data_IF_113828659345
#
_entry.id   IF_113828659345
#
_cell.length_a   1.000
_cell.length_b   1.000
_cell.length_c   1.000
_cell.angle_alpha   90.00
_cell.angle_beta   90.00
_cell.angle_gamma   90.00
#
_symmetry.space_group_name_H-M   'P 1'
#
loop_
_entity.id
_entity.type
_entity.pdbx_description
1 polymer ?
#
# COMPACT_ATOMS: atom_id res chain seq x y z
N UNK A 1 24.13 -5.85 -21.29
CA UNK A 1 23.52 -7.44 -20.74
C UNK A 1 22.33 -7.02 -20.52
N UNK A 2 21.16 -7.98 -20.62
CA UNK A 2 20.21 -7.85 -20.43
C UNK A 2 20.03 -8.47 -18.92
N UNK A 3 19.23 -7.50 -17.89
CA UNK A 3 19.25 -7.96 -16.29
C UNK A 3 17.78 -9.38 -16.45
N UNK A 4 18.19 -10.08 -16.02
CA UNK A 4 17.68 -11.64 -15.10
C UNK A 4 16.14 -11.23 -15.32
N UNK A 5 15.44 -11.91 -15.36
CA UNK A 5 13.93 -11.80 -15.26
C UNK A 5 13.34 -11.59 -13.47
N UNK A 6 14.58 -12.22 -12.50
CA UNK A 6 14.55 -12.11 -11.11
C UNK A 6 14.73 -10.54 -10.80
N UNK A 7 16.13 -10.41 -11.51
CA UNK A 7 16.18 -9.50 -11.30
C UNK A 7 15.39 -7.90 -11.28
N UNK A 8 14.71 -8.32 -12.57
CA UNK A 8 13.64 -7.03 -13.15
C UNK A 8 12.66 -7.19 -11.93
N UNK A 9 12.12 -8.08 -11.38
CA UNK A 9 11.28 -8.02 -10.46
C UNK A 9 11.63 -7.68 -9.21
N UNK A 10 13.18 -8.08 -8.64
CA UNK A 10 13.38 -7.31 -7.44
C UNK A 10 13.52 -5.64 -8.04
N UNK A 11 14.20 -4.87 -8.76
CA UNK A 11 13.86 -3.88 -8.84
C UNK A 11 12.67 -3.22 -9.09
N UNK A 12 11.79 -3.76 -9.68
CA UNK A 12 10.11 -3.42 -9.73
C UNK A 12 9.88 -3.12 -8.12
N UNK A 13 10.08 -3.88 -7.31
CA UNK A 13 9.85 -3.99 -6.11
C UNK A 13 10.72 -2.73 -5.25
N UNK A 14 11.85 -2.97 -5.72
CA UNK A 14 12.92 -1.60 -4.81
C UNK A 14 11.75 -0.17 -5.06
N UNK A 15 11.31 -0.03 -6.40
CA UNK A 15 11.03 0.85 -7.44
C UNK A 15 9.56 1.65 -6.63
N UNK A 16 8.78 0.26 -6.41
CA UNK A 16 7.85 0.09 -5.82
C UNK A 16 7.36 0.64 -4.26
N UNK A 17 8.63 0.06 -3.70
CA UNK A 17 8.69 0.42 -1.89
C UNK A 17 9.12 2.35 -1.86
N UNK A 18 9.54 2.42 -2.47
CA UNK A 18 10.04 3.90 -2.90
C UNK A 18 9.23 4.94 -3.09
N UNK A 19 8.38 4.27 -4.14
CA UNK A 19 7.24 5.25 -4.32
C UNK A 19 6.21 5.44 -3.59
N UNK A 20 5.43 4.13 -3.08
CA UNK A 20 4.76 4.09 -2.49
C UNK A 20 5.02 5.07 -1.05
N UNK A 21 6.52 5.22 -0.40
CA UNK A 21 6.31 5.19 0.94
C UNK A 21 6.34 6.82 0.78
N UNK A 22 6.69 7.24 -0.42
CA UNK A 22 6.49 9.14 -0.77
C UNK A 22 4.55 9.12 -0.50
N UNK A 23 3.51 8.11 -0.55
CA UNK A 23 2.71 8.59 -0.03
C UNK A 23 2.21 9.06 1.22
N UNK A 24 3.10 8.27 2.06
CA UNK A 24 2.98 8.63 4.06
C UNK A 24 3.06 10.04 3.96
N UNK A 25 4.33 10.42 3.06
CA UNK A 25 5.15 11.96 3.33
C UNK A 25 4.50 12.93 2.89
N UNK A 26 3.76 12.91 1.59
CA UNK A 26 2.98 13.77 0.80
C UNK A 26 1.83 13.24 1.45
N UNK A 27 0.76 12.62 1.99
CA UNK A 27 -0.09 12.14 1.96
C UNK A 27 -0.55 12.93 3.57
N UNK A 28 0.46 13.00 4.45
CA UNK A 28 0.53 13.60 5.88
C UNK A 28 0.73 15.61 5.38
N UNK A 29 1.04 16.10 4.26
CA UNK A 29 1.23 17.51 4.14
C UNK A 29 -0.40 17.82 3.57
N UNK A 30 -1.36 16.84 2.94
CA UNK A 30 -2.34 17.43 2.23
C UNK A 30 -3.97 16.77 2.73
N UNK A 31 -2.94 15.66 4.01
CA UNK A 31 -4.35 14.76 4.78
C UNK A 31 -5.53 16.41 5.40
N UNK A 32 -4.91 17.47 6.02
CA UNK A 32 -5.32 18.23 6.37
C UNK A 32 -6.68 19.17 5.60
N UNK A 33 -6.25 19.33 4.40
CA UNK A 33 -6.56 19.99 3.12
C UNK A 33 -7.57 19.74 2.76
N UNK A 34 -7.98 18.10 2.22
CA UNK A 34 -8.78 17.85 1.66
C UNK A 34 -9.35 16.68 2.71
N UNK A 35 -10.86 16.17 2.17
CA UNK A 35 -11.25 15.27 3.31
C UNK A 35 -10.48 13.90 1.97
N UNK A 36 -10.48 12.69 2.97
CA UNK A 36 -9.94 11.42 2.69
C UNK A 36 -10.70 10.78 1.63
N UNK A 37 -11.74 11.01 1.78
CA UNK A 37 -12.88 10.51 0.43
C UNK A 37 -12.56 11.29 -0.89
N UNK A 38 -12.61 12.58 -0.89
CA UNK A 38 -12.37 13.31 -2.09
C UNK A 38 -11.47 13.41 -2.69
N UNK A 39 -10.53 13.38 -1.75
CA UNK A 39 -8.98 13.26 -2.38
C UNK A 39 -8.79 11.67 -2.65
N UNK A 40 -9.54 10.36 -2.26
CA UNK A 40 -9.34 9.20 -2.83
C UNK A 40 -10.10 9.20 -4.16
N UNK A 41 -11.50 10.09 -4.51
CA UNK A 41 -12.27 9.63 -5.06
C UNK A 41 -11.71 10.47 -6.73
N UNK A 42 -11.20 11.45 -6.62
CA UNK A 42 -10.16 12.24 -7.62
C UNK A 42 -8.60 11.54 -7.81
N UNK A 43 -8.59 10.96 -7.06
CA UNK A 43 -7.46 9.86 -7.13
C UNK A 43 -7.46 8.62 -8.29
N UNK A 44 -8.73 8.09 -7.58
CA UNK A 44 -9.30 6.38 -8.29
C UNK A 44 -9.48 7.30 -9.91
N UNK A 45 -10.15 8.26 -9.79
CA UNK A 45 -10.91 8.79 -11.02
C UNK A 45 -9.84 8.98 -12.43
N UNK A 46 -8.75 10.14 -11.85
CA UNK A 46 -7.22 9.88 -12.57
C UNK A 46 -6.52 8.67 -12.83
N UNK A 47 -6.61 7.77 -11.98
CA UNK A 47 -6.25 6.71 -11.71
C UNK A 47 -6.71 5.70 -12.51
N UNK A 48 -7.72 5.29 -13.14
CA UNK A 48 -8.86 5.22 -14.05
C UNK A 48 -8.60 5.49 -15.11
N UNK A 49 -8.41 6.55 -15.47
CA UNK A 49 -8.23 7.35 -16.84
C UNK A 49 -6.88 6.85 -17.74
N UNK A 50 -5.58 6.99 -16.11
CA UNK A 50 -4.02 6.73 -16.89
C UNK A 50 -4.61 5.29 -17.49
N UNK A 51 -5.23 4.14 -16.95
CA UNK A 51 -4.97 2.72 -16.93
C UNK A 51 -6.12 2.48 -17.75
N UNK A 52 -7.15 2.95 -18.31
CA UNK A 52 -7.76 2.74 -19.79
C UNK A 52 -7.05 2.93 -20.63
N UNK A 53 -6.45 4.68 -20.38
CA UNK A 53 -5.74 5.02 -21.63
C UNK A 53 -4.33 3.94 -22.10
N UNK A 54 -3.86 3.35 -20.99
CA UNK A 54 -2.69 2.34 -21.14
C UNK A 54 -3.36 1.22 -21.58
N UNK A 55 -4.53 0.23 -21.30
CA UNK A 55 -5.25 -0.70 -22.27
C UNK A 55 -5.90 -0.11 -23.50
N UNK A 56 -6.05 0.86 -23.69
CA UNK A 56 -6.04 1.36 -25.12
C UNK A 56 -4.92 1.07 -26.11
N UNK A 57 -3.62 1.80 -25.74
CA UNK A 57 -2.66 1.83 -26.22
C UNK A 57 -2.16 0.28 -26.60
N UNK A 58 -1.99 -0.47 -25.29
CA UNK A 58 -1.60 -1.95 -25.38
C UNK A 58 -2.88 -2.30 -26.29
N UNK A 59 -3.96 -2.25 -26.54
CA UNK A 59 -4.80 -2.94 -27.42
C UNK A 59 -5.32 -4.34 -26.80
N UNK A 60 -5.21 -3.75 -25.15
CA UNK A 60 -6.42 -4.63 -24.26
C UNK A 60 -7.29 -4.44 -24.12
N UNK A 61 -7.94 -5.97 -24.41
CA UNK A 61 -10.18 -5.54 -23.90
C UNK A 61 -10.40 -5.38 -22.48
N UNK A 62 -10.92 -4.24 -22.58
CA UNK A 62 -11.54 -4.21 -21.28
C UNK A 62 -12.95 -4.88 -20.52
N UNK A 63 -13.28 -5.70 -21.67
CA UNK A 63 -14.41 -6.50 -21.56
C UNK A 63 -14.48 -7.36 -20.52
N UNK A 64 -13.51 -7.71 -19.85
CA UNK A 64 -13.51 -8.73 -18.80
C UNK A 64 -13.68 -8.12 -17.66
N UNK A 65 -13.57 -6.88 -17.38
CA UNK A 65 -13.29 -5.94 -16.21
C UNK A 65 -14.74 -5.51 -16.15
N UNK A 66 -15.80 -5.61 -16.99
CA UNK A 66 -17.47 -5.31 -17.03
C UNK A 66 -17.70 -6.26 -16.61
N UNK A 67 -17.55 -7.41 -17.09
CA UNK A 67 -18.76 -8.96 -17.06
C UNK A 67 -18.35 -9.44 -16.06
N UNK A 68 -17.12 -9.35 -15.30
CA UNK A 68 -17.21 -10.00 -13.55
C UNK A 68 -17.03 -8.86 -13.20
N UNK A 69 -17.35 -7.85 -12.97
CA UNK A 69 -17.22 -6.52 -11.90
C UNK A 69 -17.14 -6.84 -10.66
N UNK A 70 -18.20 -7.53 -9.96
CA UNK A 70 -18.28 -7.63 -8.52
C UNK A 70 -17.43 -8.02 -7.88
N UNK A 71 -16.44 -8.95 -8.63
CA UNK A 71 -15.00 -9.37 -8.14
C UNK A 71 -13.95 -7.94 -8.29
N UNK A 72 -13.93 -7.14 -8.64
CA UNK A 72 -13.30 -6.17 -8.79
C UNK A 72 -13.95 -4.87 -7.57
N UNK A 73 -15.24 -4.96 -7.97
CA UNK A 73 -16.03 -3.87 -6.59
C UNK A 73 -15.47 -4.29 -5.64
N UNK A 74 -15.81 -5.73 -4.82
CA UNK A 74 -15.20 -6.39 -3.98
C UNK A 74 -13.74 -5.77 -3.72
N UNK A 75 -12.58 -6.23 -4.67
CA UNK A 75 -11.08 -5.76 -4.39
C UNK A 75 -11.21 -4.29 -4.09
N UNK A 76 -11.80 -3.40 -5.28
CA UNK A 76 -12.30 -2.23 -5.10
C UNK A 76 -12.39 -1.15 -3.47
N UNK A 77 -13.74 -1.94 -2.92
CA UNK A 77 -14.13 -1.66 -1.89
C UNK A 77 -13.27 -1.72 -0.28
N UNK A 78 -12.27 -3.26 -0.52
CA UNK A 78 -10.91 -3.80 0.50
C UNK A 78 -10.01 -2.28 -0.17
N UNK A 79 -10.03 -1.83 -1.11
CA UNK A 79 -8.66 -0.76 -1.19
C UNK A 79 -9.42 0.76 -0.94
N UNK A 80 -10.73 0.84 -0.99
CA UNK A 80 -11.46 2.34 -0.19
C UNK A 80 -11.07 2.37 0.96
N UNK A 81 -11.67 1.31 2.07
CA UNK A 81 -11.25 1.10 3.08
C UNK A 81 -9.39 1.34 3.49
N UNK A 82 -8.74 0.41 2.79
CA UNK A 82 -7.58 0.29 3.38
C UNK A 82 -6.78 2.21 2.89
N UNK A 83 -7.07 3.01 2.10
CA UNK A 83 -6.85 4.43 1.50
C UNK A 83 -7.50 5.49 1.99
N UNK A 84 -8.66 4.94 2.68
CA UNK A 84 -9.43 6.05 3.69
C UNK A 84 -8.84 6.18 4.95
N UNK A 85 -8.81 4.87 5.34
CA UNK A 85 -8.31 4.99 6.88
C UNK A 85 -7.14 5.33 6.85
N UNK A 86 -6.32 4.98 5.81
CA UNK A 86 -4.48 5.20 5.88
C UNK A 86 -4.04 7.34 6.22
N UNK A 87 -5.52 7.76 4.73
CA UNK A 87 -5.44 9.08 5.09
C UNK A 87 -5.87 9.82 6.42
N UNK A 88 -7.21 9.18 6.60
CA UNK A 88 -7.64 9.72 8.25
C UNK A 88 -6.66 9.51 9.30
N UNK A 89 -5.75 8.56 9.47
CA UNK A 89 -4.62 8.36 10.12
C UNK A 89 -3.70 9.23 9.94
N UNK A 90 -2.98 9.44 8.37
CA UNK A 90 -2.35 10.70 8.30
C UNK A 90 -2.53 12.03 8.98
N UNK A 91 -3.79 12.01 9.81
CA UNK A 91 -4.31 13.36 10.20
C UNK A 91 -3.99 13.46 11.53
N UNK A 92 -3.82 12.26 11.94
CA UNK A 92 -3.86 12.18 13.50
C UNK A 92 -2.40 11.77 14.22
N UNK A 93 -2.06 11.13 13.17
CA UNK A 93 -0.40 10.02 13.57
C UNK A 93 0.44 10.66 12.49
N UNK A 94 1.48 10.42 12.63
CA UNK A 94 2.98 10.38 11.64
C UNK A 94 2.97 9.51 10.30
N UNK A 95 3.61 10.29 9.81
CA UNK A 95 3.68 9.09 8.29
C UNK A 95 4.54 8.45 8.91
N UNK A 96 5.59 8.63 9.50
CA UNK A 96 6.31 7.00 10.20
C UNK A 96 5.60 6.06 10.65
N UNK A 97 4.86 6.68 11.90
CA UNK A 97 3.73 5.32 12.37
C UNK A 97 3.16 4.61 11.15
N UNK A 98 2.33 5.72 10.55
CA UNK A 98 1.38 5.17 9.78
C UNK A 98 2.18 3.91 8.89
N UNK A 99 3.37 4.31 8.27
CA UNK A 99 4.22 3.49 7.26
C UNK A 99 4.72 1.98 8.28
N UNK A 100 4.84 2.27 9.56
CA UNK A 100 5.10 0.71 10.52
C UNK A 100 3.95 0.27 10.76
N UNK A 101 2.60 0.40 10.66
CA UNK A 101 1.22 0.04 10.59
C UNK A 101 1.28 -0.78 9.39
N UNK A 102 1.92 -0.24 7.96
CA UNK A 102 1.59 -0.82 7.05
C UNK A 102 2.48 -1.52 6.45
N UNK A 103 3.82 -1.87 7.29
CA UNK A 103 4.62 -3.00 7.25
C UNK A 103 3.60 -4.39 8.37
N UNK A 104 3.11 -4.31 8.73
CA UNK A 104 2.22 -5.15 9.51
C UNK A 104 1.69 -6.15 8.06
N UNK A 105 1.12 -5.94 7.09
CA UNK A 105 0.70 -6.17 6.33
C UNK A 105 1.12 -7.44 5.68
N UNK A 106 2.27 -7.61 4.97
CA UNK A 106 2.94 -8.94 5.03
C UNK A 106 2.34 -10.23 5.80
N UNK A 107 2.14 -10.10 7.06
CA UNK A 107 2.14 -11.16 8.23
C UNK A 107 0.77 -10.95 8.08
N UNK A 108 -0.33 -10.13 7.96
CA UNK A 108 -1.69 -9.76 7.57
C UNK A 108 -1.81 -10.88 6.30
N UNK A 109 -1.04 -10.79 5.12
CA UNK A 109 -0.88 -11.35 4.31
C UNK A 109 -0.96 -12.64 4.15
N UNK A 110 -0.21 -13.15 4.92
CA UNK A 110 0.64 -14.50 4.87
C UNK A 110 -1.07 -15.17 5.59
N UNK A 111 -1.29 -14.77 6.73
CA UNK A 111 -2.63 -15.22 7.31
C UNK A 111 -3.78 -15.13 6.45
N UNK A 112 -3.88 -14.20 5.91
CA UNK A 112 -5.72 -14.38 4.79
C UNK A 112 -4.86 -15.08 3.73
N UNK A 113 -3.80 -15.29 3.13
CA UNK A 113 -3.55 -16.58 2.26
C UNK A 113 -3.49 -17.68 2.71
N UNK A 114 -3.51 -17.89 4.12
CA UNK A 114 -3.82 -19.30 4.90
C UNK A 114 -5.20 -19.60 4.49
N UNK A 115 -6.06 -18.71 4.86
CA UNK A 115 -7.09 -18.62 5.35
C UNK A 115 -8.47 -19.18 4.16
N UNK A 116 -7.86 -18.22 3.13
CA UNK A 116 -8.52 -17.65 1.62
C UNK A 116 -8.46 -18.73 0.82
N UNK A 117 -7.07 -19.18 0.54
CA UNK A 117 -6.43 -20.07 -0.44
C UNK A 117 -5.42 -21.21 -0.20
N UNK A 118 -5.67 -21.60 1.33
CA UNK A 118 -4.86 -22.95 1.72
C UNK A 118 -3.56 -22.58 1.44
N UNK A 119 -3.02 -21.51 1.49
CA UNK A 119 -1.11 -21.13 1.41
C UNK A 119 -0.56 -21.32 2.65
N UNK A 120 0.39 -22.10 2.68
CA UNK A 120 1.06 -22.21 3.95
C UNK A 120 2.55 -21.49 3.68
N UNK A 121 2.97 -20.76 4.62
CA UNK A 121 4.46 -20.19 4.56
C UNK A 121 5.34 -20.93 5.54
N UNK A 122 6.41 -21.03 5.11
CA UNK A 122 7.38 -22.10 5.74
C UNK A 122 7.51 -21.31 6.35
N UNK A 123 8.78 -22.00 7.20
CA UNK A 123 9.34 -21.59 9.30
C UNK A 123 9.70 -20.52 8.74
N UNK A 124 10.94 -20.73 7.76
CA UNK A 124 11.94 -19.34 7.81
C UNK A 124 11.08 -18.15 6.92
N UNK A 125 10.27 -17.59 6.55
CA UNK A 125 8.80 -16.94 6.24
C UNK A 125 8.78 -16.43 7.13
N UNK A 126 7.85 -17.45 8.15
CA UNK A 126 7.29 -17.09 9.27
C UNK A 126 7.93 -16.21 10.39
N UNK A 127 8.89 -16.75 10.71
CA UNK A 127 10.25 -15.90 11.66
C UNK A 127 10.55 -14.62 10.90
N UNK A 128 10.72 -14.38 9.55
CA UNK A 128 11.08 -13.14 8.98
C UNK A 128 10.16 -12.27 9.04
N UNK A 129 8.74 -12.90 9.21
CA UNK A 129 7.42 -11.80 9.29
C UNK A 129 6.77 -11.35 10.52
N UNK A 130 7.77 -12.44 11.46
CA UNK A 130 7.49 -12.23 12.94
C UNK A 130 8.55 -10.86 13.34
N UNK A 131 9.57 -11.10 12.90
CA UNK A 131 10.44 -10.22 12.81
C UNK A 131 10.38 -8.81 12.70
N UNK A 132 10.06 -9.19 11.27
CA UNK A 132 9.25 -7.87 10.70
C UNK A 132 7.87 -7.07 11.68
N UNK A 133 7.14 -8.01 11.76
CA UNK A 133 5.82 -7.22 12.76
C UNK A 133 6.54 -6.97 14.19
N UNK A 134 7.79 -7.57 14.91
CA UNK A 134 8.26 -7.00 16.17
C UNK A 134 8.49 -5.38 16.10
N UNK A 135 9.31 -5.42 15.02
CA UNK A 135 10.13 -4.16 14.21
C UNK A 135 9.14 -3.44 14.17
N UNK A 136 7.96 -3.60 13.69
CA UNK A 136 6.65 -2.42 13.33
C UNK A 136 6.09 -1.94 14.73
N UNK A 137 5.75 -3.05 15.40
CA UNK A 137 5.43 -2.60 16.81
C UNK A 137 5.91 -1.63 17.86
N UNK A 138 7.35 -2.15 17.68
CA UNK A 138 8.03 -1.24 18.27
C UNK A 138 8.55 0.34 17.68
N UNK A 139 8.00 0.52 16.52
CA UNK A 139 8.15 1.80 16.21
C UNK A 139 6.59 2.38 16.33
N UNK A 140 5.50 1.37 16.40
CA UNK A 140 4.03 2.19 16.22
C UNK A 140 4.05 2.70 18.04
N UNK A 141 4.47 2.31 18.57
CA UNK A 141 4.75 2.21 20.24
C UNK A 141 6.02 3.48 20.45
N UNK A 142 6.63 3.43 19.74
CA UNK A 142 7.58 4.54 19.74
C UNK A 142 8.37 4.79 20.67
N UNK A 143 9.05 3.61 20.64
CA UNK A 143 9.81 2.45 21.39
C UNK A 143 9.81 2.75 23.06
N UNK A 144 8.54 3.01 23.24
CA UNK A 144 8.31 2.98 24.57
C UNK A 144 7.77 1.33 25.34
N UNK A 145 8.36 0.67 26.03
CA UNK A 145 7.99 -0.13 26.48
C UNK A 145 6.50 -0.07 27.64
N UNK A 146 6.50 1.14 27.93
CA UNK A 146 5.45 1.21 29.02
C UNK A 146 4.51 1.57 28.28
N UNK A 147 4.36 2.11 26.95
CA UNK A 147 3.00 2.38 26.53
C UNK A 147 2.96 1.00 25.56
N UNK A 148 3.57 0.04 25.19
CA UNK A 148 3.60 -1.35 24.70
C UNK A 148 2.54 -1.66 26.05
N UNK A 149 3.12 -2.11 27.32
CA UNK A 149 2.66 -2.94 28.39
C UNK A 149 0.85 -2.49 28.29
N UNK A 150 1.14 -1.29 28.24
CA UNK A 150 -0.42 -0.43 28.61
C UNK A 150 -1.19 -0.72 27.67
N UNK A 151 -1.13 -1.20 26.14
CA UNK A 151 -1.30 -1.32 25.26
C UNK A 151 -1.87 0.26 24.66
N UNK A 152 -1.31 1.66 24.24
CA UNK A 152 -1.75 2.68 24.26
C UNK A 152 -1.20 2.74 22.95
N UNK A 153 -2.12 1.92 22.05
CA UNK A 153 -2.56 2.23 20.44
C UNK A 153 -3.23 3.42 20.27
N UNK A 154 -2.01 4.62 19.68
CA UNK A 154 -2.77 5.45 19.22
C UNK A 154 -4.40 5.21 18.29
N UNK A 155 -5.21 6.72 17.95
CA UNK A 155 -6.52 6.09 17.29
C UNK A 155 -6.37 6.51 15.64
N UNK A 156 -5.01 6.68 15.31
CA UNK A 156 -4.52 6.76 14.01
C UNK A 156 -3.68 5.37 13.61
N UNK A 157 -3.04 4.50 13.95
CA UNK A 157 -2.46 3.28 13.82
C UNK A 157 -3.76 2.39 14.02
N UNK A 158 -4.74 2.69 15.21
CA UNK A 158 -5.70 1.72 15.55
C UNK A 158 -6.89 1.67 13.98
N UNK A 159 -7.39 2.67 13.50
CA UNK A 159 -8.17 3.05 12.19
C UNK A 159 -6.92 2.65 10.88
N UNK A 160 -5.87 2.72 11.19
CA UNK A 160 -5.04 2.41 9.99
C UNK A 160 -4.67 0.61 9.71
N UNK A 161 -4.92 0.24 11.21
CA UNK A 161 -4.50 -1.24 11.21
C UNK A 161 -6.00 -2.06 10.49
N UNK A 162 -6.97 -1.49 10.24
CA UNK A 162 -8.38 -2.11 10.03
C UNK A 162 -8.58 -2.00 7.78
N UNK A 163 -7.60 -0.87 8.01
CA UNK A 163 -7.42 -0.65 6.26
C UNK A 163 -6.29 -1.28 5.84
N UNK A 164 -4.73 -1.13 7.17
CA UNK A 164 -3.78 -2.28 5.94
C UNK A 164 -4.23 -4.25 6.23
N UNK A 165 -5.30 -4.49 7.40
CA UNK A 165 -5.92 -5.30 7.04
C UNK A 165 -6.64 -5.42 5.57
N UNK A 166 -7.49 -4.61 5.12
CA UNK A 166 -8.48 -4.70 3.96
C UNK A 166 -6.94 -4.90 2.85
N UNK A 167 -6.82 -4.04 2.98
CA UNK A 167 -4.86 -4.27 1.70
C UNK A 167 -4.66 -5.68 1.68
N UNK A 168 -4.08 -6.52 2.76
CA UNK A 168 -3.93 -7.82 2.67
C UNK A 168 -4.51 -8.68 2.68
N UNK A 169 -6.17 -8.62 2.38
CA UNK A 169 -6.93 -9.31 1.27
C UNK A 169 -6.71 -9.32 -0.04
N UNK A 170 -6.15 -8.30 -0.19
CA UNK A 170 -6.44 -8.22 -2.04
C UNK A 170 -5.84 -8.91 -2.45
N UNK A 171 -4.50 -9.33 -2.63
CA UNK A 171 -3.85 -9.85 -3.14
C UNK A 171 -4.37 -11.64 -3.53
N UNK A 172 -4.91 -12.12 -1.92
CA UNK A 172 -5.11 -13.78 -1.53
C UNK A 172 -6.43 -13.81 -2.60
N UNK A 173 -7.44 -12.57 -2.70
CA UNK A 173 -8.86 -12.64 -3.24
C UNK A 173 -8.27 -12.54 -4.66
N UNK A 174 -7.44 -11.51 -5.17
CA UNK A 174 -7.09 -11.36 -6.68
C UNK A 174 -6.37 -12.91 -7.30
N UNK A 175 -5.83 -13.01 -6.41
CA UNK A 175 -5.56 -14.92 -6.93
C UNK A 175 -6.29 -15.59 -6.85
N UNK A 176 -7.24 -15.58 -6.13
CA UNK A 176 -8.66 -16.88 -6.33
C UNK A 176 -9.79 -16.37 -7.50
N UNK A 177 -10.08 -14.76 -7.61
CA UNK A 177 -11.26 -14.23 -8.06
C UNK A 177 -10.70 -14.11 -9.27
N UNK A 178 -9.60 -13.73 -9.85
CA UNK A 178 -9.02 -13.04 -10.78
C UNK A 178 -7.84 -13.28 -11.62
N UNK A 179 -7.38 -14.56 -11.36
CA UNK A 179 -6.86 -15.24 -12.09
C UNK A 179 -6.74 -15.65 -13.47
N UNK A 180 -7.89 -15.67 -14.46
CA UNK A 180 -8.32 -15.87 -15.69
C UNK A 180 -8.40 -14.44 -16.36
N UNK A 181 -8.31 -13.25 -15.54
CA UNK A 181 -7.47 -11.91 -16.50
C UNK A 181 -6.15 -11.03 -16.34
N UNK A 182 -5.99 -10.55 -16.89
CA UNK A 182 -4.42 -9.86 -17.56
C UNK A 182 -4.06 -8.58 -15.99
N UNK A 183 -3.03 -8.44 -15.46
CA UNK A 183 -2.84 -7.68 -14.04
C UNK A 183 -3.62 -6.06 -14.66
N UNK A 184 -3.32 -6.25 -16.09
CA UNK A 184 -3.62 -4.27 -16.08
C UNK A 184 -5.34 -4.39 -15.82
N UNK A 185 -6.08 -5.51 -16.53
CA UNK A 185 -7.42 -5.27 -16.12
C UNK A 185 -7.91 -5.69 -14.55
N UNK A 186 -7.22 -6.31 -13.94
CA UNK A 186 -7.61 -6.33 -12.60
C UNK A 186 -7.30 -5.39 -11.91
N UNK A 187 -5.92 -4.63 -11.96
CA UNK A 187 -5.64 -3.04 -11.66
C UNK A 187 -6.80 -2.08 -11.95
N UNK A 188 -7.23 -2.15 -13.42
CA UNK A 188 -8.26 -1.48 -13.70
C UNK A 188 -9.35 -1.28 -13.23
N UNK A 189 -9.80 -2.55 -12.90
CA UNK A 189 -11.36 -3.10 -12.17
C UNK A 189 -11.57 -2.92 -10.80
N UNK A 190 -10.30 -2.92 -10.07
CA UNK A 190 -10.21 -3.03 -8.83
C UNK A 190 -10.15 -1.05 -8.70
N UNK A 191 -9.22 -0.06 -9.36
CA UNK A 191 -9.60 1.15 -8.93
C UNK A 191 -10.85 1.41 -9.60
N UNK A 192 -11.95 0.83 -10.19
CA UNK A 192 -13.12 1.56 -10.88
C UNK A 192 -13.88 0.68 -9.65
N UNK A 193 -13.71 0.10 -9.08
CA UNK A 193 -14.65 -0.69 -7.87
C UNK A 193 -14.51 0.10 -6.49
N UNK A 194 -12.86 0.86 -6.65
CA UNK A 194 -12.76 1.45 -5.28
C UNK A 194 -13.37 3.32 -5.45
N UNK A 195 -12.99 3.44 -6.96
CA UNK A 195 -13.71 4.99 -7.34
C UNK A 195 -15.27 4.54 -6.73
N UNK A 196 -16.20 3.76 -7.30
CA UNK A 196 -17.66 3.88 -7.32
C UNK A 196 -17.87 3.95 -5.53
N UNK A 197 -16.99 2.98 -4.83
CA UNK A 197 -17.04 3.33 -2.68
C UNK A 197 -16.83 3.99 -3.09
N UNK A 198 -15.87 5.13 -2.79
CA UNK A 198 -14.86 6.35 -2.48
C UNK A 198 -16.03 7.26 -2.83
N UNK A 199 -16.79 7.20 -4.30
CA UNK A 199 -17.55 8.62 -5.32
C UNK A 199 -18.73 8.36 -4.29
N UNK A 200 -19.48 7.13 -3.94
CA UNK A 200 -20.62 7.00 -3.22
C UNK A 200 -20.54 7.47 -1.43
N UNK A 201 -19.74 6.71 -1.28
CA UNK A 201 -19.70 7.06 0.46
C UNK A 201 -19.06 8.45 0.51
N UNK A 202 -18.17 8.77 -0.06
CA UNK A 202 -17.74 10.11 0.16
C UNK A 202 -18.11 11.29 -0.61
N UNK A 203 -19.70 11.35 -1.29
CA UNK A 203 -20.71 11.92 -2.14
C UNK A 203 -20.22 13.71 -1.33
N UNK A 204 -21.11 12.88 -0.26
CA UNK A 204 -21.02 14.77 0.44
C UNK A 204 -19.73 15.64 0.64
N UNK A 205 -18.93 15.24 0.52
CA UNK A 205 -17.06 15.47 1.09
C UNK A 205 -16.84 16.18 -0.45
N UNK A 206 -17.17 15.26 -1.70
CA UNK A 206 -17.22 15.75 -2.84
C UNK A 206 -17.68 17.30 -3.19
N UNK A 207 -18.90 17.26 -2.68
CA UNK A 207 -19.88 18.08 -3.56
C UNK A 207 -19.55 19.36 -2.65
N UNK A 208 -18.97 19.19 -1.43
CA UNK A 208 -18.48 20.26 -0.32
C UNK A 208 -17.34 20.98 -0.38
N UNK A 209 -16.50 19.71 -0.90
CA UNK A 209 -15.37 20.18 -1.40
C UNK A 209 -14.69 21.15 -2.64
N UNK A 210 -14.46 23.08 -1.96
CA UNK A 210 -14.36 23.24 -2.74
C UNK A 210 -12.85 23.71 -3.22
N UNK A 211 -12.67 22.64 -4.55
CA UNK A 211 -11.40 22.65 -5.30
C UNK A 211 -10.62 23.64 -6.09
N UNK A 212 -11.66 24.51 -6.13
CA UNK A 212 -10.55 25.92 -6.51
C UNK A 212 -9.79 26.62 -5.92
N UNK A 213 -10.26 26.56 -4.43
CA UNK A 213 -9.33 26.88 -3.35
C UNK A 213 -8.21 26.15 -2.90
N UNK A 214 -8.05 25.07 -3.03
CA UNK A 214 -7.29 23.95 -3.25
C UNK A 214 -6.06 24.76 -3.47
N UNK A 215 -4.82 24.76 -3.08
CA UNK A 215 -3.07 24.84 -3.08
C UNK A 215 -2.64 24.11 -4.15
N UNK A 216 -2.34 24.24 -5.23
CA UNK A 216 -1.45 24.18 -6.44
C UNK A 216 -0.08 22.52 -5.46
N UNK A 217 0.00 22.56 -4.46
CA UNK A 217 0.93 21.55 -3.90
C UNK A 217 -0.16 19.99 -3.95
N UNK A 218 -1.74 20.70 -3.30
CA UNK A 218 -2.92 19.61 -3.18
C UNK A 218 -2.29 18.67 -4.43
N UNK A 219 -2.68 19.96 -5.81
CA UNK A 219 -3.03 19.24 -6.86
C UNK A 219 -1.88 18.15 -7.77
N UNK A 220 -1.00 18.53 -7.27
CA UNK A 220 0.36 17.79 -7.71
C UNK A 220 0.93 16.86 -6.77
N UNK A 221 0.51 16.72 -5.51
CA UNK A 221 0.17 15.35 -4.62
C UNK A 221 -1.03 14.32 -5.40
N UNK A 222 -1.90 14.98 -5.88
CA UNK A 222 -3.22 13.95 -5.95
C UNK A 222 -2.60 13.49 -7.55
N UNK A 223 -1.64 14.07 -8.32
CA UNK A 223 -1.59 13.90 -9.21
C UNK A 223 -0.37 12.38 -9.38
N UNK A 224 0.24 12.67 -8.26
CA UNK A 224 1.57 11.89 -7.91
C UNK A 224 0.87 10.18 -7.72
N UNK A 225 -0.41 10.70 -6.54
CA UNK A 225 -1.07 9.44 -5.91
C UNK A 225 -1.73 8.33 -6.61
N UNK A 226 -2.13 9.26 -8.22
CA UNK A 226 -3.23 8.54 -9.10
C UNK A 226 -1.78 8.26 -9.84
N UNK A 227 -1.10 8.79 -10.75
CA UNK A 227 -0.22 8.03 -11.53
C UNK A 227 0.57 7.47 -11.04
N UNK A 228 1.60 7.84 -10.17
CA UNK A 228 2.90 7.08 -9.75
C UNK A 228 2.44 5.97 -8.93
N UNK A 229 1.20 6.49 -7.53
CA UNK A 229 1.71 5.71 -6.59
C UNK A 229 -0.02 4.28 -6.25
N UNK A 230 -0.73 4.89 -7.95
CA UNK A 230 -1.88 4.32 -8.02
C UNK A 230 -1.62 3.08 -9.46
N UNK A 231 -1.55 3.90 -10.93
CA UNK A 231 -1.30 3.44 -11.57
C UNK A 231 -0.26 2.45 -12.02
N UNK A 232 1.06 3.17 -11.39
CA UNK A 232 2.48 3.20 -11.78
C UNK A 232 2.79 2.15 -10.46
N UNK A 233 2.52 1.75 -9.08
CA UNK A 233 2.94 0.98 -8.12
C UNK A 233 1.58 -0.29 -8.74
N UNK A 234 0.52 -0.13 -8.93
CA UNK A 234 -0.37 -1.50 -9.22
C UNK A 234 0.09 -1.94 -10.69
N UNK A 235 1.23 -1.49 -11.71
CA UNK A 235 1.39 -2.35 -12.99
C UNK A 235 2.92 -3.03 -12.17
N UNK A 236 3.99 -2.32 -11.04
CA UNK A 236 5.14 -2.75 -10.67
C UNK A 236 4.63 -3.88 -10.02
N UNK A 237 4.09 -4.03 -9.07
CA UNK A 237 3.66 -5.26 -8.12
C UNK A 237 3.00 -6.38 -9.14
N UNK A 238 2.41 -6.30 -10.31
CA UNK A 238 1.81 -6.87 -11.16
C UNK A 238 2.96 -7.87 -11.84
N UNK A 239 3.56 -6.49 -12.39
CA UNK A 239 5.02 -7.10 -13.07
C UNK A 239 5.95 -7.54 -12.02
N UNK A 240 6.18 -7.26 -10.87
CA UNK A 240 6.87 -8.58 -10.06
C UNK A 240 6.40 -9.76 -9.62
N UNK A 241 4.93 -9.95 -9.76
CA UNK A 241 4.36 -11.26 -9.22
C UNK A 241 4.21 -12.39 -9.91
N UNK A 242 4.81 -11.79 -11.78
CA UNK A 242 5.10 -12.66 -13.03
C UNK A 242 6.33 -13.44 -12.40
N UNK A 243 7.12 -12.67 -11.51
CA UNK A 243 8.81 -12.82 -11.93
C UNK A 243 9.73 -13.37 -10.49
N UNK A 244 8.41 -13.19 -9.43
CA UNK A 244 8.94 -13.52 -7.84
C UNK A 244 7.75 -14.59 -7.02
N UNK A 245 8.00 -14.75 -6.75
CA UNK A 245 6.62 -15.86 -5.31
C UNK A 245 6.39 -14.61 -4.67
N UNK A 246 5.12 -14.80 -4.00
CA UNK A 246 4.19 -13.76 -3.80
C UNK A 246 5.33 -13.51 -2.32
N UNK A 247 5.46 -14.15 -1.59
CA UNK A 247 6.38 -13.92 -0.60
C UNK A 247 7.39 -12.72 -0.51
N UNK A 248 8.30 -12.97 -1.89
CA UNK A 248 9.57 -11.93 -2.16
C UNK A 248 8.84 -10.42 -2.69
N UNK A 249 7.95 -10.71 -3.38
CA UNK A 249 6.92 -9.31 -3.73
C UNK A 249 6.16 -8.42 -2.34
N UNK A 250 5.65 -9.35 -1.61
CA UNK A 250 5.53 -8.57 -0.65
C UNK A 250 6.73 -8.19 0.83
N UNK A 251 7.46 -8.76 0.18
CA UNK A 251 8.74 -8.69 1.68
C UNK A 251 9.02 -6.73 0.98
N UNK A 252 9.02 -6.26 0.17
CA UNK A 252 9.34 -5.26 -0.15
C UNK A 252 8.99 -4.06 0.89
N UNK A 253 7.62 -4.58 1.14
CA UNK A 253 6.61 -3.50 2.15
C UNK A 253 7.11 -3.05 3.55
N UNK A 254 8.57 -4.37 3.92
CA UNK A 254 9.39 -3.74 5.18
C UNK A 254 10.12 -2.48 4.75
N UNK A 255 10.48 -2.48 3.48
CA UNK A 255 11.30 -0.62 2.98
C UNK A 255 10.91 0.41 3.52
N UNK A 256 9.36 0.43 3.71
CA UNK A 256 8.64 1.36 2.99
C UNK A 256 8.84 2.28 4.49
N UNK A 257 8.56 1.97 6.00
CA UNK A 257 9.29 2.99 6.76
C UNK A 257 10.86 3.72 7.46
N UNK A 258 11.84 2.59 5.72
CA UNK A 258 13.17 3.26 5.96
C UNK A 258 12.97 4.37 5.23
N UNK A 259 12.68 4.11 3.77
CA UNK A 259 12.06 5.18 2.93
C UNK A 259 11.53 6.47 3.54
N UNK A 260 10.67 6.35 4.29
CA UNK A 260 9.90 7.39 4.87
C UNK A 260 10.61 7.86 5.81
N UNK A 261 11.39 7.38 6.92
CA UNK A 261 12.53 8.20 7.47
C UNK A 261 13.54 9.12 6.28
N UNK A 262 13.97 8.62 5.55
CA UNK A 262 14.48 9.34 4.23
C UNK A 262 13.96 10.32 4.16
N UNK A 263 12.85 10.60 3.36
CA UNK A 263 12.17 11.10 2.98
C UNK A 263 11.90 12.68 3.80
N UNK A 264 10.86 12.05 4.83
CA UNK A 264 11.47 12.74 5.87
C UNK A 264 12.29 13.93 6.64
N UNK A 265 13.58 13.35 6.50
CA UNK A 265 14.86 13.75 6.41
C UNK A 265 15.55 14.83 5.34
N UNK A 266 15.14 14.27 3.90
CA UNK A 266 15.45 15.07 3.09
C UNK A 266 14.51 16.31 2.89
N UNK A 267 13.23 15.93 3.07
CA UNK A 267 12.16 16.96 2.99
C UNK A 267 12.22 18.09 4.46
N UNK A 268 12.62 17.75 5.31
CA UNK A 268 12.31 18.10 6.77
C UNK A 268 13.31 18.53 7.69
N UNK A 269 14.20 17.90 7.47
CA UNK A 269 15.36 17.75 8.29
C UNK A 269 14.85 16.84 9.36
N UNK A 270 14.11 16.36 9.37
CA UNK A 270 13.73 15.37 10.90
C UNK A 270 14.07 14.21 10.47
N UNK A 271 14.47 13.82 11.74
CA UNK A 271 15.04 12.84 12.00
C UNK A 271 14.54 12.02 13.76
N UNK A 272 14.10 10.92 13.23
CA UNK A 272 13.43 9.95 14.53
C UNK A 272 14.58 9.67 15.65
N UNK A 273 13.95 9.47 16.88
CA UNK A 273 15.02 9.15 17.74
C UNK A 273 15.34 7.71 17.32
N UNK A 274 16.73 7.80 17.99
CA UNK A 274 17.31 6.66 17.90
C UNK A 274 17.22 5.38 18.16
N UNK A 275 16.35 5.59 19.14
CA UNK A 275 15.72 4.21 19.42
C UNK A 275 14.59 3.86 18.67
N UNK A 276 14.03 4.43 17.39
CA UNK A 276 12.89 3.83 16.68
C UNK A 276 13.22 3.29 15.26
N UNK A 277 14.74 4.02 14.98
CA UNK A 277 15.85 2.94 14.07
C UNK A 277 15.82 2.04 14.15
N UNK A 278 16.14 1.71 15.67
CA UNK A 278 16.01 -0.22 16.02
C UNK A 278 14.79 -1.13 15.66
N UNK A 279 13.62 -0.50 14.88
CA UNK A 279 12.18 -1.03 14.43
C UNK A 279 12.84 -1.43 13.20
N UNK A 280 13.02 0.01 12.92
CA UNK A 280 13.70 0.17 10.97
C UNK A 280 14.48 -1.15 10.93
N UNK A 281 15.71 -1.16 11.58
CA UNK A 281 16.59 -2.13 11.42
C UNK A 281 16.50 -3.42 11.22
N UNK A 282 14.89 -3.70 12.56
CA UNK A 282 14.31 -5.12 12.58
C UNK A 282 13.95 -5.34 11.05
N UNK A 283 12.93 -4.36 10.53
CA UNK A 283 12.04 -4.93 9.27
C UNK A 283 13.04 -4.73 8.16
N UNK A 284 14.13 -4.43 8.21
CA UNK A 284 15.47 -4.47 6.89
C UNK A 284 15.89 -5.84 7.30
N UNK A 285 16.21 -6.67 8.28
CA UNK A 285 16.79 -7.66 8.49
C UNK A 285 15.67 -8.59 8.30
N UNK A 286 14.72 -8.52 8.89
CA UNK A 286 13.47 -8.69 7.95
C UNK A 286 13.10 -9.29 6.59
N UNK A 287 13.23 -8.25 5.36
CA UNK A 287 13.26 -8.35 4.49
C UNK A 287 14.35 -9.32 3.76
N UNK A 288 15.58 -9.19 4.85
CA UNK A 288 17.43 -9.64 4.02
C UNK A 288 16.78 -11.23 4.27
N UNK A 289 16.13 -11.78 5.19
CA UNK A 289 15.86 -13.34 5.91
C UNK A 289 15.02 -13.49 4.41
N UNK A 290 13.60 -13.10 3.89
CA UNK A 290 12.65 -13.23 3.14
C UNK A 290 13.14 -13.15 1.51
N UNK A 291 14.21 -12.24 1.68
CA UNK A 291 15.10 -12.51 0.42
C UNK A 291 16.28 -13.67 0.15
N UNK A 292 16.77 -14.07 1.30
CA UNK A 292 17.07 -15.27 1.37
C UNK A 292 16.79 -16.53 1.46
N UNK A 293 15.77 -17.11 1.96
CA UNK A 293 14.64 -17.99 2.52
C UNK A 293 14.14 -18.66 1.48
N UNK A 294 13.97 -18.00 0.11
CA UNK A 294 13.65 -19.03 -0.68
C UNK A 294 14.81 -19.17 -1.88
N UNK A 295 15.54 -19.97 -1.48
CA UNK A 295 16.58 -20.69 -2.35
C UNK A 295 15.62 -22.06 -2.95
N UNK A 296 15.95 -22.34 -4.43
CA UNK A 296 14.87 -23.24 -4.68
C UNK A 296 14.76 -24.64 -4.09
#
# INVERSE_FOLDING_TARGET
>A
MALSSSRQGHLAMLSFSALVSLSFSFGHIVAKEITPTALNTVRFALAALVLFGLARVLRISVRPVFTGFWRFGLMGGLMAVYFITMFEALRVTTAVSTAAVFTLTPLMAAGCGLLIAGQRSGRWTLIALTIGAVGAVWVIFRADIGALMRFELGRGEALFSVGALAHALVPALARKLASDVKPLQTSLGTVLGALIVTGLYGFGDLVHTDFSALRPAVWMVIAYLAVVTTAGTFFLVQYAAQRLPAGKVMAYTYLVPSWVVLWDFLFYGTTPPALLLAGVAATLLALAMLLRGEAP
#
